data_IF_660183403860
#
_entry.id   IF_660183403860
#
_cell.length_a   1.000
_cell.length_b   1.000
_cell.length_c   1.000
_cell.angle_alpha   90.00
_cell.angle_beta   90.00
_cell.angle_gamma   90.00
#
_symmetry.space_group_name_H-M   'P 1'
#
loop_
_entity.id
_entity.type
_entity.pdbx_description
1 polymer ?
#
# COMPACT_ATOMS: atom_id res chain seq x y z
N UNK A 1 -40.80 -32.56 -11.38
CA UNK A 1 -41.11 -31.80 -10.55
C UNK A 1 -39.91 -31.81 -9.33
N UNK A 2 -38.87 -33.26 -8.77
CA UNK A 2 -37.86 -32.39 -8.03
C UNK A 2 -36.52 -32.00 -9.25
N UNK A 3 -36.62 -32.46 -10.23
CA UNK A 3 -35.24 -31.84 -10.98
C UNK A 3 -35.48 -29.86 -11.35
N UNK A 4 -36.60 -29.31 -11.32
CA UNK A 4 -36.56 -27.84 -11.91
C UNK A 4 -36.25 -27.00 -10.73
N UNK A 5 -35.36 -27.70 -9.33
CA UNK A 5 -35.17 -26.31 -8.28
C UNK A 5 -33.98 -25.99 -8.27
N UNK A 6 -33.03 -26.88 -9.16
CA UNK A 6 -31.57 -26.27 -9.17
C UNK A 6 -30.49 -26.11 -7.35
N UNK A 7 -31.27 -26.71 -6.99
CA UNK A 7 -30.77 -26.73 -4.99
C UNK A 7 -29.31 -27.32 -5.27
N UNK A 8 -28.17 -27.17 -5.55
CA UNK A 8 -26.94 -28.03 -4.98
C UNK A 8 -26.66 -28.15 -4.11
N UNK A 9 -27.13 -28.76 -3.32
CA UNK A 9 -26.96 -29.10 -1.86
C UNK A 9 -25.55 -30.24 -1.79
N UNK A 10 -24.84 -29.57 -0.98
CA UNK A 10 -22.88 -29.63 -0.72
C UNK A 10 -23.36 -31.21 -1.25
N UNK A 11 -22.45 -32.19 -1.22
CA UNK A 11 -22.31 -33.54 -0.94
C UNK A 11 -21.91 -34.15 0.26
N UNK A 12 -21.79 -33.40 0.88
CA UNK A 12 -21.45 -34.13 2.35
C UNK A 12 -23.61 -34.26 2.50
N UNK A 13 -23.98 -33.16 2.42
CA UNK A 13 -25.80 -33.04 2.98
C UNK A 13 -26.63 -34.03 2.12
N UNK A 14 -25.92 -34.57 0.78
CA UNK A 14 -26.18 -35.61 0.18
C UNK A 14 -26.30 -36.87 0.06
N UNK A 15 -24.94 -37.12 1.21
CA UNK A 15 -24.52 -38.55 1.81
C UNK A 15 -25.54 -38.83 2.97
N UNK A 16 -25.34 -37.84 3.91
CA UNK A 16 -26.51 -37.65 4.73
C UNK A 16 -27.92 -38.18 5.13
N UNK A 17 -28.10 -37.08 4.05
CA UNK A 17 -29.67 -37.31 3.43
C UNK A 17 -29.93 -38.99 2.60
N UNK A 18 -29.09 -39.51 2.06
CA UNK A 18 -28.66 -40.61 1.10
C UNK A 18 -28.95 -41.98 2.46
N UNK A 19 -27.92 -41.62 3.60
CA UNK A 19 -28.04 -42.62 4.71
C UNK A 19 -28.94 -42.70 5.68
N UNK A 20 -29.58 -41.11 6.02
CA UNK A 20 -31.26 -41.27 7.06
C UNK A 20 -32.31 -42.10 5.73
N UNK A 21 -32.58 -41.78 4.72
CA UNK A 21 -33.35 -42.60 4.19
C UNK A 21 -33.19 -44.38 4.14
N UNK A 22 -31.75 -44.75 3.57
CA UNK A 22 -31.80 -45.96 4.05
C UNK A 22 -32.08 -46.80 5.02
N UNK A 23 -31.49 -45.56 6.43
CA UNK A 23 -32.17 -46.20 7.86
C UNK A 23 -33.08 -46.49 7.85
N UNK A 24 -34.08 -45.07 7.68
CA UNK A 24 -35.94 -45.35 7.72
C UNK A 24 -36.08 -46.34 6.72
N UNK A 25 -35.42 -46.66 5.68
CA UNK A 25 -36.15 -48.19 4.91
C UNK A 25 -35.87 -49.12 5.89
N UNK A 26 -34.33 -49.52 6.49
CA UNK A 26 -34.19 -50.79 6.91
C UNK A 26 -35.14 -51.08 8.40
N UNK A 27 -35.15 -49.43 8.97
CA UNK A 27 -36.30 -49.65 9.86
C UNK A 27 -37.60 -50.37 9.82
N UNK A 28 -38.42 -49.36 9.08
CA UNK A 28 -39.76 -49.64 8.34
C UNK A 28 -40.02 -51.40 8.03
N UNK A 29 -38.80 -51.94 7.46
CA UNK A 29 -38.31 -53.48 7.39
C UNK A 29 -38.92 -54.18 8.71
N UNK A 30 -38.56 -53.58 9.65
CA UNK A 30 -38.02 -54.21 11.43
C UNK A 30 -40.10 -54.44 11.91
N UNK A 31 -40.57 -52.37 11.70
CA UNK A 31 -41.63 -51.85 12.52
C UNK A 31 -41.98 -50.85 11.38
N UNK A 32 -43.58 -51.38 11.15
CA UNK A 32 -43.93 -51.01 10.26
C UNK A 32 -44.59 -49.27 10.27
N UNK A 33 -44.50 -49.10 11.39
CA UNK A 33 -44.96 -47.45 12.12
C UNK A 33 -43.63 -46.89 12.40
N UNK A 34 -42.38 -47.32 11.88
CA UNK A 34 -41.29 -46.32 12.14
C UNK A 34 -41.00 -44.97 11.46
N UNK A 35 -40.65 -44.31 12.53
CA UNK A 35 -40.24 -42.63 12.15
C UNK A 35 -39.42 -42.35 12.46
N UNK A 36 -38.21 -42.25 11.24
CA UNK A 36 -36.72 -42.05 11.69
C UNK A 36 -36.64 -40.28 12.16
N UNK A 37 -37.59 -39.52 11.93
CA UNK A 37 -37.57 -38.34 12.07
C UNK A 37 -38.12 -37.81 13.28
N UNK A 38 -38.91 -38.73 13.87
CA UNK A 38 -39.43 -38.15 15.41
C UNK A 38 -38.40 -38.94 16.68
N UNK A 39 -37.88 -40.49 15.95
CA UNK A 39 -37.03 -40.43 16.42
C UNK A 39 -35.62 -39.90 17.10
N UNK A 40 -35.25 -38.76 15.85
CA UNK A 40 -33.66 -38.40 15.73
C UNK A 40 -33.66 -36.71 16.31
N UNK A 41 -35.38 -36.74 15.82
CA UNK A 41 -35.59 -35.22 16.83
C UNK A 41 -34.88 -34.62 18.01
N UNK A 42 -34.98 -35.92 19.18
CA UNK A 42 -35.23 -35.09 20.36
C UNK A 42 -33.54 -35.30 20.59
N UNK A 43 -32.53 -35.87 19.83
CA UNK A 43 -31.03 -36.30 19.51
C UNK A 43 -30.88 -34.43 19.19
N UNK A 44 -31.31 -34.17 18.25
CA UNK A 44 -30.89 -33.26 17.53
C UNK A 44 -31.04 -31.84 18.02
N UNK A 45 -32.23 -31.91 18.91
CA UNK A 45 -32.74 -30.59 20.00
C UNK A 45 -31.59 -30.45 21.12
N UNK A 46 -31.07 -31.61 22.03
CA UNK A 46 -30.35 -32.12 23.06
C UNK A 46 -28.82 -31.47 22.16
N UNK A 47 -28.33 -32.16 21.08
CA UNK A 47 -27.06 -31.44 20.66
C UNK A 47 -27.35 -29.83 20.04
N UNK A 48 -28.19 -29.30 19.50
CA UNK A 48 -28.34 -27.76 19.27
C UNK A 48 -28.38 -26.76 20.99
N UNK A 49 -28.83 -27.55 21.71
CA UNK A 49 -28.73 -27.08 22.95
C UNK A 49 -27.08 -26.87 23.98
N UNK A 50 -26.81 -28.02 23.49
CA UNK A 50 -25.53 -28.29 23.97
C UNK A 50 -24.39 -27.22 23.37
N UNK A 51 -25.25 -26.81 21.84
CA UNK A 51 -23.65 -26.22 21.06
C UNK A 51 -24.11 -24.72 21.85
N UNK A 52 -25.50 -24.16 22.05
CA UNK A 52 -25.92 -23.35 22.82
C UNK A 52 -25.67 -23.18 24.03
N UNK A 53 -25.00 -23.90 24.80
CA UNK A 53 -24.92 -23.89 26.00
C UNK A 53 -24.15 -22.81 26.76
N UNK A 54 -24.42 -21.88 27.72
CA UNK A 54 -23.61 -20.49 28.11
C UNK A 54 -22.36 -21.25 28.27
N UNK A 55 -22.05 -22.68 29.19
CA UNK A 55 -20.78 -22.80 29.40
C UNK A 55 -19.97 -23.36 27.97
N UNK A 56 -19.98 -23.76 26.56
CA UNK A 56 -19.79 -23.13 25.60
C UNK A 56 -19.39 -22.30 25.17
N UNK A 57 -20.49 -21.55 25.45
CA UNK A 57 -19.84 -19.83 24.94
C UNK A 57 -18.69 -19.17 26.02
N UNK A 58 -18.79 -19.50 27.04
CA UNK A 58 -17.64 -18.35 27.82
C UNK A 58 -16.64 -19.37 27.72
N UNK A 59 -16.33 -20.78 27.35
CA UNK A 59 -15.25 -21.63 27.21
C UNK A 59 -14.52 -20.55 25.76
N UNK A 60 -15.69 -20.84 24.60
CA UNK A 60 -15.20 -20.09 23.62
C UNK A 60 -14.54 -18.51 23.47
N UNK A 61 -15.55 -18.16 24.56
CA UNK A 61 -15.26 -16.67 24.77
C UNK A 61 -14.05 -16.71 25.44
N UNK A 62 -13.60 -17.41 26.51
CA UNK A 62 -12.16 -17.18 26.91
C UNK A 62 -11.17 -17.75 26.17
N UNK A 63 -11.65 -18.80 25.58
CA UNK A 63 -9.96 -19.11 24.57
C UNK A 63 -9.96 -17.83 23.68
N UNK A 64 -11.24 -17.00 22.87
CA UNK A 64 -10.92 -15.90 21.87
C UNK A 64 -9.94 -14.83 22.91
N UNK A 65 -10.21 -14.59 23.77
CA UNK A 65 -10.05 -13.26 24.51
C UNK A 65 -8.25 -13.88 24.78
N UNK A 66 -7.90 -15.02 25.36
CA UNK A 66 -6.46 -15.25 25.28
C UNK A 66 -6.04 -14.94 24.38
N UNK A 67 -6.40 -15.56 23.05
CA UNK A 67 -5.61 -15.27 21.72
C UNK A 67 -5.20 -13.45 21.02
N UNK A 68 -6.32 -13.26 21.62
CA UNK A 68 -6.28 -11.69 21.45
C UNK A 68 -5.29 -11.12 22.19
N UNK A 69 -5.40 -11.39 23.41
CA UNK A 69 -4.23 -10.74 24.72
C UNK A 69 -2.86 -11.07 23.93
N UNK A 70 -2.86 -12.30 23.49
CA UNK A 70 -1.33 -12.98 22.96
C UNK A 70 -1.03 -12.11 21.83
N UNK A 71 -1.96 -11.69 20.36
CA UNK A 71 -2.05 -10.76 19.50
C UNK A 71 -1.45 -9.32 19.88
N UNK A 72 -2.04 -8.94 21.10
CA UNK A 72 -1.58 -7.59 21.68
C UNK A 72 -0.09 -7.38 22.36
N UNK A 73 0.22 -8.32 22.83
CA UNK A 73 1.67 -8.51 23.18
C UNK A 73 2.68 -8.75 22.56
N UNK A 74 2.37 -9.63 21.13
CA UNK A 74 2.89 -9.87 20.16
C UNK A 74 3.45 -8.66 19.17
N UNK A 75 2.33 -7.44 18.82
CA UNK A 75 2.47 -6.77 17.96
C UNK A 75 3.28 -5.59 18.25
N UNK A 76 3.72 -4.93 19.36
CA UNK A 76 4.89 -4.31 19.41
C UNK A 76 6.35 -4.57 19.42
N UNK A 77 6.35 -5.84 19.26
CA UNK A 77 7.33 -6.41 18.69
C UNK A 77 7.65 -6.34 16.94
N UNK A 78 6.28 -6.93 17.04
CA UNK A 78 6.44 -6.69 15.06
C UNK A 78 6.59 -5.50 14.66
N UNK A 79 6.19 -4.37 15.42
CA UNK A 79 6.34 -2.82 14.93
C UNK A 79 7.63 -2.62 15.18
N UNK A 80 8.45 -2.81 16.43
CA UNK A 80 9.78 -2.82 15.95
C UNK A 80 10.35 -3.38 15.07
N UNK A 81 10.39 -4.67 14.52
CA UNK A 81 10.74 -5.04 13.66
C UNK A 81 11.08 -4.60 12.61
N UNK A 82 9.43 -3.96 12.01
CA UNK A 82 8.84 -3.15 11.40
C UNK A 82 10.11 -1.63 10.92
N UNK A 83 10.06 -0.76 11.96
CA UNK A 83 10.89 0.17 12.21
C UNK A 83 12.55 -0.03 12.03
N UNK A 84 12.87 -1.13 13.10
CA UNK A 84 14.40 -1.54 12.75
C UNK A 84 14.19 -1.80 11.32
N UNK A 85 13.65 -2.83 10.01
CA UNK A 85 13.85 -2.66 9.19
C UNK A 85 13.96 -1.44 8.30
N UNK A 86 12.85 0.05 8.64
CA UNK A 86 12.77 1.00 8.11
C UNK A 86 14.13 2.19 8.39
N UNK A 87 14.23 1.84 9.50
CA UNK A 87 15.84 2.49 9.91
C UNK A 87 16.88 2.13 9.29
N UNK A 88 17.32 0.49 8.67
CA UNK A 88 18.14 -0.17 7.77
C UNK A 88 18.19 0.02 6.58
N UNK A 89 16.87 0.68 6.10
CA UNK A 89 17.09 0.84 4.91
C UNK A 89 16.56 -0.25 3.98
N UNK A 90 16.08 -1.71 4.88
CA UNK A 90 16.02 -3.23 4.49
C UNK A 90 14.46 -3.24 4.58
N UNK A 91 13.39 -2.19 4.28
CA UNK A 91 12.59 -2.04 3.89
C UNK A 91 12.50 -2.44 1.91
N UNK A 92 12.82 -3.48 1.61
CA UNK A 92 12.57 -4.07 0.51
C UNK A 92 11.15 -3.36 0.12
N UNK A 93 10.41 -2.21 0.80
CA UNK A 93 9.65 -1.82 -0.18
C UNK A 93 10.32 -1.70 -1.77
N UNK A 94 9.85 -2.28 -2.79
CA UNK A 94 9.72 -2.23 -4.58
C UNK A 94 9.11 -1.11 -4.57
N UNK A 95 9.19 -0.23 -3.83
CA UNK A 95 9.19 1.08 -4.63
C UNK A 95 9.53 0.74 -5.66
N UNK A 96 8.63 0.58 -6.55
CA UNK A 96 9.06 0.44 -8.65
C UNK A 96 7.99 2.49 -8.54
N UNK A 97 8.78 3.02 -7.81
CA UNK A 97 8.79 4.87 -7.84
C UNK A 97 9.23 4.49 -9.54
N UNK A 98 9.11 3.86 -10.68
CA UNK A 98 9.14 4.22 -11.48
C UNK A 98 9.42 6.22 -12.02
N UNK A 99 10.67 6.33 -12.25
CA UNK A 99 11.76 7.08 -12.59
C UNK A 99 11.99 8.22 -11.69
N UNK A 100 12.91 8.99 -10.67
CA UNK A 100 13.34 10.34 -10.56
C UNK A 100 13.57 10.90 -11.51
N UNK A 101 13.71 10.00 -12.84
CA UNK A 101 14.17 11.22 -14.02
C UNK A 101 13.17 12.44 -14.09
N UNK A 102 11.77 12.05 -13.68
CA UNK A 102 10.86 13.57 -13.82
C UNK A 102 11.43 14.45 -12.29
N UNK A 103 11.20 13.88 -11.36
CA UNK A 103 12.09 14.93 -10.70
C UNK A 103 13.16 15.54 -10.95
N UNK A 104 14.02 15.22 -11.68
CA UNK A 104 15.40 15.33 -11.66
C UNK A 104 15.40 16.40 -12.87
N UNK A 105 14.65 15.81 -14.30
CA UNK A 105 14.34 17.00 -15.28
C UNK A 105 13.50 18.80 -14.29
N UNK A 106 12.79 18.62 -13.62
CA UNK A 106 11.91 19.35 -12.83
C UNK A 106 12.82 20.50 -12.19
N UNK A 107 13.79 19.45 -11.37
CA UNK A 107 14.74 20.61 -10.63
C UNK A 107 16.18 20.82 -11.85
N UNK A 108 16.26 20.37 -12.95
CA UNK A 108 17.23 21.07 -13.49
C UNK A 108 16.32 22.21 -14.47
N UNK A 109 15.39 22.18 -14.78
CA UNK A 109 14.71 23.46 -15.44
C UNK A 109 14.44 24.67 -14.42
N UNK A 110 14.48 24.02 -13.05
CA UNK A 110 14.56 25.31 -12.06
C UNK A 110 15.53 25.84 -11.98
N UNK A 111 16.90 24.57 -11.98
CA UNK A 111 18.03 25.19 -11.57
C UNK A 111 18.71 25.94 -12.53
N UNK A 112 18.27 25.68 -14.22
CA UNK A 112 18.66 26.36 -15.40
C UNK A 112 17.79 27.53 -15.15
N UNK A 113 16.53 27.94 -14.86
CA UNK A 113 15.96 29.41 -14.24
C UNK A 113 16.77 30.25 -13.53
N UNK A 114 16.70 29.30 -12.70
CA UNK A 114 17.76 30.47 -11.67
C UNK A 114 19.10 31.11 -11.82
N UNK A 115 19.85 30.23 -12.73
CA UNK A 115 21.21 30.39 -13.41
C UNK A 115 21.02 31.64 -14.41
N UNK A 116 20.26 31.84 -15.25
CA UNK A 116 19.90 32.60 -16.07
C UNK A 116 18.98 33.96 -15.18
N UNK A 117 18.96 33.78 -14.18
CA UNK A 117 18.30 35.05 -13.34
C UNK A 117 19.34 35.41 -13.01
N UNK A 118 20.64 34.60 -11.95
CA UNK A 118 21.45 35.10 -11.47
C UNK A 118 22.63 36.03 -12.61
N UNK A 119 22.82 35.53 -13.72
CA UNK A 119 23.33 35.92 -14.82
C UNK A 119 23.18 37.24 -15.32
N UNK A 120 21.84 37.40 -15.45
CA UNK A 120 21.40 38.62 -15.85
C UNK A 120 21.61 39.78 -14.64
N UNK A 121 20.79 39.38 -13.55
CA UNK A 121 20.99 40.07 -12.26
C UNK A 121 22.73 40.71 -12.26
N UNK A 122 23.33 39.94 -12.69
CA UNK A 122 25.37 40.12 -12.60
C UNK A 122 25.39 41.03 -13.72
N UNK A 123 25.14 41.18 -14.76
CA UNK A 123 25.55 41.79 -16.14
C UNK A 123 24.79 43.19 -15.88
N UNK A 124 23.47 43.32 -15.08
CA UNK A 124 22.71 44.52 -15.08
C UNK A 124 23.79 45.07 -13.93
N UNK A 125 24.03 45.07 -12.61
CA UNK A 125 25.11 45.31 -11.85
C UNK A 125 26.38 45.63 -12.05
N UNK A 126 26.50 44.73 -12.97
CA UNK A 126 27.94 45.09 -13.42
C UNK A 126 27.90 46.20 -14.52
N UNK A 127 27.17 45.97 -15.45
CA UNK A 127 26.49 47.42 -16.01
C UNK A 127 26.29 48.91 -15.36
N UNK A 128 25.89 48.98 -14.16
CA UNK A 128 25.38 50.26 -13.94
C UNK A 128 26.78 50.31 -12.93
N UNK A 129 27.88 49.69 -12.88
CA UNK A 129 29.17 49.75 -12.06
C UNK A 129 30.01 50.52 -13.09
N UNK A 130 30.19 49.83 -13.96
CA UNK A 130 30.77 50.84 -14.87
C UNK A 130 30.44 51.92 -15.29
N UNK A 131 29.35 51.97 -15.66
CA UNK A 131 29.02 53.26 -15.92
C UNK A 131 29.18 54.26 -14.81
N UNK A 132 28.87 53.97 -13.37
CA UNK A 132 29.10 54.98 -12.31
C UNK A 132 30.49 55.31 -12.46
N UNK A 133 31.15 54.26 -12.99
CA UNK A 133 33.12 55.14 -12.12
C UNK A 133 33.04 55.92 -13.37
N UNK A 134 34.06 57.06 -13.16
CA UNK A 134 34.40 57.83 -14.00
C UNK A 134 35.75 57.36 -14.78
N UNK A 135 35.18 57.26 -16.08
CA UNK A 135 36.39 56.61 -17.11
C UNK A 135 36.03 55.18 -16.59
N UNK A 136 35.29 54.66 -16.17
CA UNK A 136 35.17 52.81 -16.16
C UNK A 136 34.56 52.38 -17.30
N UNK A 137 33.63 53.01 -18.51
CA UNK A 137 33.53 53.04 -19.57
C UNK A 137 34.64 53.06 -20.98
N UNK A 138 35.49 53.96 -20.62
CA UNK A 138 36.46 55.07 -21.14
C UNK A 138 37.98 54.24 -20.78
N UNK A 139 37.87 53.55 -19.97
CA UNK A 139 39.57 52.90 -19.69
C UNK A 139 39.35 51.73 -20.54
N UNK A 140 40.24 51.52 -21.11
CA UNK A 140 40.55 49.91 -22.00
C UNK A 140 40.47 49.11 -21.38
N UNK A 141 41.05 48.82 -19.82
CA UNK A 141 40.88 48.12 -19.05
C UNK A 141 39.42 47.58 -18.40
N UNK A 142 38.39 48.32 -18.32
CA UNK A 142 36.99 48.65 -17.95
C UNK A 142 36.43 48.02 -19.06
N UNK A 143 36.67 48.61 -20.86
CA UNK A 143 36.04 48.33 -21.71
C UNK A 143 35.91 46.42 -21.90
N UNK A 144 37.74 45.83 -21.89
CA UNK A 144 38.35 44.91 -21.53
C UNK A 144 37.46 43.93 -20.76
N UNK A 145 37.53 44.04 -19.18
CA UNK A 145 36.64 43.52 -18.45
C UNK A 145 35.30 43.38 -18.46
N UNK A 146 34.81 44.27 -19.19
CA UNK A 146 33.18 44.33 -19.53
C UNK A 146 32.84 43.34 -20.56
N UNK A 147 33.90 43.60 -21.91
CA UNK A 147 33.49 42.41 -22.78
C UNK A 147 34.23 40.98 -22.56
N UNK A 148 34.90 40.99 -21.68
CA UNK A 148 34.86 39.66 -20.96
C UNK A 148 33.97 38.94 -20.23
N UNK A 149 33.38 39.88 -19.61
CA UNK A 149 32.48 39.34 -18.59
C UNK A 149 30.91 38.45 -19.13
N UNK A 150 30.59 39.72 -19.89
CA UNK A 150 29.66 39.21 -20.96
C UNK A 150 29.65 38.08 -21.77
N UNK A 151 31.00 38.09 -22.83
CA UNK A 151 31.19 36.82 -23.39
C UNK A 151 31.32 35.66 -22.46
N UNK A 152 31.74 35.87 -21.19
CA UNK A 152 31.54 34.63 -20.21
C UNK A 152 29.91 34.38 -19.94
N UNK A 153 29.41 35.33 -19.71
CA UNK A 153 27.98 35.13 -19.39
C UNK A 153 27.63 34.83 -20.23
N UNK A 154 27.75 34.98 -21.76
CA UNK A 154 26.82 34.30 -22.85
C UNK A 154 27.70 33.05 -22.79
N UNK A 155 29.27 32.09 -22.61
CA UNK A 155 29.38 31.20 -22.98
C UNK A 155 28.66 30.01 -22.06
N UNK A 156 28.34 30.21 -20.45
CA UNK A 156 27.51 29.81 -19.39
C UNK A 156 26.28 29.67 -19.77
N UNK A 157 25.67 30.36 -20.63
CA UNK A 157 23.95 30.44 -20.48
C UNK A 157 24.14 29.32 -21.90
N UNK A 158 25.07 29.18 -23.00
CA UNK A 158 24.84 28.71 -24.33
C UNK A 158 25.41 27.39 -23.55
N UNK A 159 26.36 26.67 -22.48
CA UNK A 159 26.49 25.56 -21.62
C UNK A 159 25.39 24.90 -21.16
N UNK A 160 24.52 25.81 -20.40
CA UNK A 160 23.45 25.61 -19.65
C UNK A 160 22.26 24.99 -20.58
N UNK A 161 22.31 25.72 -21.57
CA UNK A 161 21.51 24.95 -22.98
C UNK A 161 21.56 23.54 -23.57
N UNK A 162 22.80 23.67 -23.26
CA UNK A 162 23.46 22.56 -24.20
C UNK A 162 22.95 21.27 -22.95
N UNK A 163 23.56 21.11 -21.60
CA UNK A 163 23.14 20.39 -21.18
C UNK A 163 21.81 19.89 -20.45
N UNK A 164 21.07 20.45 -20.64
CA UNK A 164 19.77 20.58 -20.40
C UNK A 164 19.12 20.16 -21.41
#
# INVERSE_FOLDING_TARGET
MLRDHQLRLPPDLTLLLKALITLEGMGRQLDPDFNIVQEVTPFMQRALLKRIAPDTLIKQGWLSLSRMVELLIELPNDLHRLLDLARRGALGVRLDIAKPEWLAKELDRVVNRLSVSLITSALIVGSSIVSTVEGGASSFVGLVGFIGAFLGGIWLLFSIWRSG
#
